data_IF_569404934342
#
_entry.id   IF_569404934342
#
_cell.length_a   1.000
_cell.length_b   1.000
_cell.length_c   1.000
_cell.angle_alpha   90.00
_cell.angle_beta   90.00
_cell.angle_gamma   90.00
#
_symmetry.space_group_name_H-M   'P 1'
#
loop_
_entity.id
_entity.type
_entity.pdbx_description
1 polymer ?
#
# COMPACT_ATOMS: atom_id res chain seq x y z
N UNK A 1 12.96 -14.75 -6.42
CA UNK A 1 13.02 -13.41 -6.44
C UNK A 1 14.49 -13.37 -4.79
N UNK A 2 14.33 -14.12 -4.20
CA UNK A 2 15.64 -13.95 -2.77
C UNK A 2 16.75 -13.55 -3.58
N UNK A 3 17.10 -15.05 -4.15
CA UNK A 3 18.78 -14.88 -5.35
C UNK A 3 18.90 -13.98 -6.48
N UNK A 4 17.91 -13.80 -7.03
CA UNK A 4 18.01 -12.61 -8.22
C UNK A 4 17.96 -10.99 -7.57
N UNK A 5 17.42 -10.73 -6.59
CA UNK A 5 17.38 -9.45 -6.30
C UNK A 5 18.05 -9.18 -4.96
N UNK A 6 19.54 -9.18 -5.04
CA UNK A 6 20.28 -9.26 -3.74
C UNK A 6 20.43 -7.71 -3.33
N UNK A 7 20.23 -6.34 -3.79
CA UNK A 7 20.44 -5.15 -3.21
C UNK A 7 18.50 -5.15 -2.57
N UNK A 8 17.56 -5.92 -3.11
CA UNK A 8 15.92 -5.26 -2.19
C UNK A 8 15.71 -6.43 -0.89
N UNK A 9 16.76 -7.52 -1.43
CA UNK A 9 16.73 -8.37 -0.06
C UNK A 9 17.33 -7.19 0.98
N UNK A 10 18.52 -7.02 1.12
CA UNK A 10 19.29 -5.81 1.83
C UNK A 10 17.82 -4.93 2.33
N UNK A 11 17.38 -4.48 1.84
CA UNK A 11 16.45 -3.25 2.28
C UNK A 11 14.67 -4.06 2.99
N UNK A 12 14.56 -5.63 2.40
CA UNK A 12 13.65 -5.90 3.04
C UNK A 12 14.29 -6.43 4.48
N UNK A 13 15.44 -7.03 4.73
CA UNK A 13 15.69 -7.43 5.87
C UNK A 13 16.20 -6.14 6.66
N UNK A 14 16.70 -5.08 6.28
CA UNK A 14 16.95 -3.84 6.95
C UNK A 14 15.36 -3.45 7.55
N UNK A 15 14.58 -3.09 6.74
CA UNK A 15 12.85 -2.70 7.70
C UNK A 15 12.59 -3.81 8.23
N UNK A 16 12.36 -5.27 7.90
CA UNK A 16 12.53 -6.23 8.93
C UNK A 16 12.87 -5.96 10.41
N UNK A 17 13.97 -6.48 10.42
CA UNK A 17 15.03 -5.58 11.44
C UNK A 17 14.68 -4.97 12.66
N UNK A 18 14.04 -3.62 11.90
CA UNK A 18 13.67 -2.26 12.69
C UNK A 18 12.10 -2.23 13.11
N UNK A 19 11.19 -3.05 12.37
CA UNK A 19 10.04 -3.01 12.30
C UNK A 19 9.61 -3.93 13.48
N UNK A 20 10.33 -5.16 13.19
CA UNK A 20 10.03 -6.80 14.37
C UNK A 20 11.26 -6.55 15.38
N UNK A 21 11.69 -5.70 15.99
CA UNK A 21 13.09 -5.58 17.16
C UNK A 21 13.35 -7.55 17.91
N UNK A 22 11.54 -7.52 17.91
CA UNK A 22 11.25 -8.99 19.22
C UNK A 22 12.14 -10.45 18.52
N UNK A 23 11.83 -10.11 17.31
CA UNK A 23 12.27 -11.78 16.47
C UNK A 23 13.40 -12.34 16.52
N UNK A 24 13.83 -13.32 16.86
CA UNK A 24 15.47 -13.58 16.36
C UNK A 24 15.63 -13.94 15.36
N UNK A 25 17.36 -13.82 14.61
CA UNK A 25 17.79 -13.73 13.21
C UNK A 25 17.03 -15.16 12.59
N UNK A 26 17.36 -16.56 13.32
CA UNK A 26 16.24 -17.56 12.53
C UNK A 26 14.76 -16.88 11.95
N UNK A 27 13.86 -16.29 12.59
CA UNK A 27 12.86 -15.89 12.41
C UNK A 27 12.29 -14.91 11.42
N UNK A 28 13.66 -13.78 11.80
CA UNK A 28 13.90 -12.67 10.67
C UNK A 28 14.06 -13.13 9.02
N UNK A 29 15.13 -14.63 9.33
CA UNK A 29 15.17 -14.99 8.32
C UNK A 29 14.27 -16.16 7.43
N UNK A 30 13.25 -16.56 8.10
CA UNK A 30 12.02 -17.30 7.81
C UNK A 30 11.15 -15.98 7.08
N UNK A 31 10.61 -15.24 7.90
CA UNK A 31 9.99 -14.18 7.33
C UNK A 31 10.48 -13.38 6.15
N UNK A 32 11.73 -12.94 6.11
CA UNK A 32 12.56 -12.39 4.90
C UNK A 32 12.49 -13.57 3.31
N UNK A 33 12.42 -14.77 3.64
CA UNK A 33 11.77 -15.63 2.58
C UNK A 33 10.52 -15.69 2.38
N UNK A 34 9.72 -15.84 3.28
CA UNK A 34 8.27 -15.74 3.42
C UNK A 34 7.95 -14.63 2.25
N UNK A 35 8.40 -13.52 2.24
CA UNK A 35 8.10 -12.53 1.83
C UNK A 35 8.62 -12.20 0.19
N UNK A 36 9.73 -12.83 0.09
CA UNK A 36 9.85 -12.94 -1.51
C UNK A 36 9.59 -13.85 -2.09
N UNK A 37 8.66 -15.06 -1.12
CA UNK A 37 7.94 -16.07 -2.09
C UNK A 37 6.56 -15.07 -2.25
N UNK A 38 5.93 -14.60 -1.73
CA UNK A 38 4.93 -13.48 -1.85
C UNK A 38 5.06 -12.72 -2.59
N UNK A 39 6.87 -11.93 -2.69
CA UNK A 39 6.77 -10.32 -4.14
C UNK A 39 6.87 -11.90 -5.28
N UNK A 40 7.45 -13.27 -5.29
CA UNK A 40 7.39 -13.82 -6.42
C UNK A 40 5.69 -14.38 -7.15
N UNK A 41 4.88 -14.85 -6.03
CA UNK A 41 2.95 -14.89 -6.30
C UNK A 41 2.81 -13.89 -7.17
N UNK A 42 3.27 -12.40 -6.25
CA UNK A 42 2.54 -11.02 -6.81
C UNK A 42 2.55 -10.92 -8.28
N UNK A 43 3.79 -12.14 -9.06
CA UNK A 43 3.96 -11.43 -10.51
C UNK A 43 2.93 -12.04 -11.36
N UNK A 44 2.66 -13.66 -10.70
CA UNK A 44 1.74 -14.32 -11.39
C UNK A 44 -0.05 -13.25 -11.05
N UNK A 45 -0.04 -13.03 -9.67
CA UNK A 45 -1.21 -12.34 -9.41
C UNK A 45 -1.32 -11.16 -10.49
N UNK A 46 -0.51 -10.29 -10.24
CA UNK A 46 -0.60 -8.68 -11.44
C UNK A 46 -0.80 -8.97 -12.56
N UNK A 47 -0.46 -10.24 -12.78
CA UNK A 47 -0.73 -10.67 -14.29
C UNK A 47 -2.23 -11.32 -14.45
N UNK A 48 -2.73 -12.14 -13.43
CA UNK A 48 -3.82 -12.67 -13.48
C UNK A 48 -5.14 -11.08 -13.28
N UNK A 49 -4.75 -10.55 -12.34
CA UNK A 49 -5.38 -8.99 -12.10
C UNK A 49 -5.65 -8.23 -13.44
N UNK A 50 -5.05 -8.34 -14.00
CA UNK A 50 -4.22 -7.49 -15.49
C UNK A 50 -4.98 -7.72 -16.66
N UNK A 51 -4.85 -9.24 -16.83
CA UNK A 51 -5.19 -10.11 -18.63
C UNK A 51 -6.06 -11.40 -17.66
N UNK A 52 -6.32 -11.98 -16.88
CA UNK A 52 -6.81 -12.81 -16.58
C UNK A 52 -8.18 -13.13 -16.73
N UNK A 53 -9.10 -14.04 -16.45
CA UNK A 53 -10.72 -13.96 -16.06
C UNK A 53 -11.19 -13.48 -15.21
N UNK A 54 -12.17 -12.22 -15.11
CA UNK A 54 -12.71 -11.69 -14.27
C UNK A 54 -13.53 -12.52 -12.77
N UNK A 55 -14.06 -13.63 -13.89
CA UNK A 55 -15.00 -14.41 -13.18
C UNK A 55 -14.36 -15.41 -12.27
N UNK A 56 -12.85 -16.14 -12.93
CA UNK A 56 -12.14 -16.51 -11.50
C UNK A 56 -11.45 -15.75 -10.43
N UNK A 57 -11.52 -14.32 -11.06
CA UNK A 57 -10.61 -13.81 -10.00
C UNK A 57 -12.01 -12.89 -8.61
N UNK A 58 -12.99 -13.20 -8.96
CA UNK A 58 -14.00 -13.12 -8.04
C UNK A 58 -14.38 -13.87 -7.18
N UNK A 59 -14.33 -15.62 -7.80
CA UNK A 59 -14.51 -16.82 -6.72
C UNK A 59 -13.27 -16.92 -6.41
N UNK A 60 -12.03 -16.28 -5.95
CA UNK A 60 -11.13 -16.50 -5.51
C UNK A 60 -11.29 -15.68 -4.74
N UNK A 61 -11.73 -14.54 -4.55
CA UNK A 61 -11.98 -13.22 -3.57
C UNK A 61 -13.07 -13.30 -2.53
N UNK A 62 -13.11 -13.20 -1.23
CA UNK A 62 -13.65 -13.27 -0.12
C UNK A 62 -14.04 -11.55 -0.26
N UNK A 63 -15.16 -10.92 0.22
CA UNK A 63 -14.80 -9.75 -0.15
C UNK A 63 -16.11 -9.72 1.85
N UNK A 64 -15.02 -8.59 2.27
CA UNK A 64 -15.88 -7.89 3.60
C UNK A 64 -16.14 -6.60 3.54
N UNK A 65 -17.17 -6.08 4.44
CA UNK A 65 -17.51 -4.66 4.31
C UNK A 65 -17.48 -4.04 3.11
N UNK A 66 -17.95 -4.79 1.93
CA UNK A 66 -18.59 -4.21 0.82
C UNK A 66 -19.58 -2.77 1.17
N UNK A 67 -20.55 -3.45 2.67
CA UNK A 67 -21.60 -1.99 2.75
C UNK A 67 -20.93 -1.16 3.18
N UNK A 68 -20.14 -0.27 3.76
CA UNK A 68 -19.10 0.49 4.35
C UNK A 68 -19.35 1.52 2.86
N UNK A 69 -18.35 0.87 1.77
CA UNK A 69 -18.27 1.43 0.63
C UNK A 69 -19.32 2.22 0.42
N UNK A 70 -20.67 0.86 0.16
CA UNK A 70 -22.12 1.38 -0.25
C UNK A 70 -22.82 3.06 0.49
N UNK A 71 -22.44 2.77 1.59
CA UNK A 71 -23.11 3.67 3.03
C UNK A 71 -22.24 4.97 2.49
N UNK A 72 -20.66 4.47 2.42
CA UNK A 72 -19.92 5.82 2.14
C UNK A 72 -20.20 6.96 0.72
N UNK A 73 -20.89 5.91 -0.05
CA UNK A 73 -21.26 6.30 -1.69
C UNK A 73 -22.52 7.32 -1.06
N UNK A 74 -23.23 7.03 -0.68
CA UNK A 74 -24.55 7.46 -0.59
C UNK A 74 -24.50 8.88 -0.60
N UNK A 75 -23.30 9.49 0.62
CA UNK A 75 -23.12 10.77 0.66
C UNK A 75 -22.92 11.70 -0.38
N UNK A 76 -22.64 11.11 -1.31
CA UNK A 76 -22.04 12.05 -2.65
C UNK A 76 -20.86 12.35 -2.36
N UNK A 77 -19.90 12.58 -1.98
CA UNK A 77 -18.64 13.32 -1.61
C UNK A 77 -17.45 12.94 -2.26
N UNK A 78 -17.33 11.24 -2.65
CA UNK A 78 -16.62 10.53 -3.24
C UNK A 78 -15.72 9.79 -1.78
N UNK A 79 -15.30 8.99 -1.83
CA UNK A 79 -14.10 8.11 -0.92
C UNK A 79 -12.90 7.96 -1.40
N UNK A 80 -11.77 7.98 -0.51
CA UNK A 80 -10.63 7.63 -0.59
C UNK A 80 -10.62 6.15 0.42
N UNK A 81 -10.19 5.25 -0.42
CA UNK A 81 -9.82 4.31 0.48
C UNK A 81 -8.36 3.87 0.68
N UNK A 82 -7.95 4.22 1.99
CA UNK A 82 -6.64 3.91 2.51
C UNK A 82 -5.90 2.95 2.36
N UNK A 83 -4.82 2.49 2.42
CA UNK A 83 -3.94 1.74 2.09
C UNK A 83 -2.72 1.27 2.13
N UNK A 84 -2.28 0.27 1.95
CA UNK A 84 -0.34 0.36 1.64
C UNK A 84 -0.23 -0.79 0.57
N UNK A 85 1.03 -0.72 0.04
CA UNK A 85 1.68 -1.48 -0.85
C UNK A 85 1.62 -3.29 -0.25
N UNK A 86 0.80 -3.66 -0.31
CA UNK A 86 0.74 -5.06 -0.46
C UNK A 86 1.32 -6.05 -1.83
N UNK A 87 2.26 -6.79 -1.67
CA UNK A 87 2.35 -8.06 -2.71
C UNK A 87 0.79 -8.28 -3.35
N UNK A 88 -0.03 -8.11 -3.27
CA UNK A 88 -1.40 -8.65 -3.99
C UNK A 88 -2.36 -7.57 -4.50
N UNK A 89 -1.74 -5.96 -4.57
CA UNK A 89 -2.88 -5.27 -4.34
C UNK A 89 -3.37 -5.22 -5.86
N UNK A 90 -2.75 -5.56 -6.70
CA UNK A 90 -3.11 -5.38 -8.30
C UNK A 90 -4.19 -6.35 -8.44
N UNK A 91 -3.60 -7.54 -7.95
CA UNK A 91 -4.89 -8.55 -8.26
C UNK A 91 -6.44 -8.27 -8.31
N UNK A 92 -6.49 -6.90 -6.74
CA UNK A 92 -7.67 -7.29 -6.10
C UNK A 92 -8.85 -5.94 -7.04
N UNK A 93 -8.72 -5.26 -8.09
CA UNK A 93 -8.42 -4.37 -8.33
C UNK A 93 -9.82 -4.60 -9.28
N UNK A 94 -10.00 -5.75 -9.82
CA UNK A 94 -11.25 -6.16 -10.79
C UNK A 94 -12.45 -6.65 -9.86
N UNK A 95 -11.71 -7.22 -8.74
CA UNK A 95 -13.31 -7.14 -7.44
C UNK A 95 -13.78 -6.20 -6.78
N UNK A 96 -12.54 -5.01 -6.83
CA UNK A 96 -13.17 -3.42 -6.07
C UNK A 96 -13.92 -2.76 -7.21
N UNK A 97 -13.66 -3.15 -8.50
CA UNK A 97 -14.52 -2.18 -9.10
C UNK A 97 -16.08 -2.42 -9.48
N UNK A 98 -16.44 -3.87 -9.41
CA UNK A 98 -17.93 -4.03 -8.94
C UNK A 98 -18.40 -3.01 -8.06
N UNK A 99 -17.77 -2.92 -6.85
CA UNK A 99 -18.72 -1.56 -5.74
C UNK A 99 -18.23 -0.50 -6.10
N UNK A 100 -17.39 0.04 -7.30
CA UNK A 100 -16.73 1.57 -7.63
C UNK A 100 -17.82 1.75 -8.53
N UNK A 101 -18.49 2.71 -8.69
CA UNK A 101 -19.15 3.48 -9.86
C UNK A 101 -18.29 4.20 -11.04
N UNK A 102 -16.96 4.69 -10.58
CA UNK A 102 -16.54 5.31 -10.72
C UNK A 102 -14.71 5.31 -10.04
N UNK A 103 -13.41 4.07 -10.23
CA UNK A 103 -12.57 3.93 -9.44
C UNK A 103 -11.45 5.00 -10.06
N UNK A 104 -10.70 5.41 -9.36
CA UNK A 104 -9.34 6.02 -9.43
C UNK A 104 -8.26 5.68 -8.81
N UNK A 105 -6.97 5.34 -9.22
CA UNK A 105 -5.70 5.36 -8.53
C UNK A 105 -4.80 6.09 -8.86
N UNK A 106 -3.96 6.65 -7.91
CA UNK A 106 -2.71 7.56 -7.89
C UNK A 106 -1.56 6.45 -9.23
N UNK A 107 -0.85 6.87 -10.27
CA UNK A 107 0.00 6.56 -10.45
C UNK A 107 0.85 7.21 -10.78
N UNK A 108 2.19 6.30 -10.51
CA UNK A 108 3.76 6.85 -11.40
C UNK A 108 3.80 6.36 -12.28
N UNK A 109 4.35 6.97 -13.30
CA UNK A 109 4.75 6.80 -14.73
C UNK A 109 6.27 6.23 -14.57
N UNK A 110 6.18 4.94 -15.20
CA UNK A 110 7.46 4.03 -15.23
C UNK A 110 8.66 4.99 -16.12
N UNK A 111 9.83 4.31 -15.81
CA UNK A 111 11.05 4.28 -16.49
C UNK A 111 11.54 3.95 -18.12
N UNK A 112 10.80 3.07 -17.84
CA UNK A 112 10.48 2.16 -19.40
C UNK A 112 9.52 2.45 -19.50
N UNK A 113 9.40 2.98 -20.83
CA UNK A 113 8.13 3.20 -21.60
C UNK A 113 7.35 1.98 -22.04
N UNK A 114 7.94 1.21 -22.32
CA UNK A 114 7.36 -0.29 -22.24
C UNK A 114 6.30 -1.36 -21.14
N UNK A 115 7.08 -0.75 -19.77
CA UNK A 115 6.91 -1.03 -18.54
C UNK A 115 5.29 -0.02 -18.76
N UNK A 116 5.51 0.74 -18.87
CA UNK A 116 4.80 2.00 -18.61
C UNK A 116 3.19 1.65 -19.29
N UNK A 117 3.64 1.34 -20.70
CA UNK A 117 2.11 1.00 -20.98
C UNK A 117 1.83 -0.14 -21.09
N UNK A 118 2.70 -1.13 -20.90
CA UNK A 118 1.83 -2.55 -20.29
C UNK A 118 1.56 -1.95 -18.75
N UNK A 119 1.84 -2.11 -17.80
CA UNK A 119 1.48 -1.27 -16.33
C UNK A 119 -0.48 -0.27 -16.63
N UNK A 120 -0.43 0.50 -17.79
CA UNK A 120 -1.26 1.37 -17.83
C UNK A 120 -2.20 0.52 -18.41
N UNK A 121 -2.39 -0.01 -19.39
CA UNK A 121 -3.15 -1.04 -20.53
C UNK A 121 -3.79 -1.95 -19.41
N UNK A 122 -3.11 -2.43 -18.35
CA UNK A 122 -3.51 -4.06 -17.19
C UNK A 122 -4.51 -3.49 -16.28
N UNK A 123 -4.06 -1.63 -15.86
CA UNK A 123 -4.86 -1.26 -14.93
C UNK A 123 -5.57 -0.89 -15.59
N UNK A 124 -5.99 -0.37 -16.59
CA UNK A 124 -7.31 0.34 -17.21
C UNK A 124 -8.37 -0.51 -17.51
N UNK A 125 -8.01 -2.00 -17.46
CA UNK A 125 -9.01 -3.01 -17.11
C UNK A 125 -10.42 -2.70 -15.94
N UNK A 126 -9.78 -2.41 -15.00
CA UNK A 126 -10.26 -2.30 -13.47
C UNK A 126 -10.39 -0.64 -13.24
N UNK A 127 -9.65 0.05 -13.74
CA UNK A 127 -9.32 1.32 -13.14
C UNK A 127 -9.61 2.47 -14.20
N UNK A 128 -10.66 3.27 -14.31
CA UNK A 128 -11.29 4.14 -14.55
C UNK A 128 -10.51 5.39 -15.10
N UNK A 129 -9.83 5.96 -13.97
CA UNK A 129 -8.98 6.83 -14.17
C UNK A 129 -7.86 6.31 -13.31
N UNK A 130 -6.22 6.46 -14.05
CA UNK A 130 -4.97 6.76 -13.56
C UNK A 130 -4.66 8.07 -13.30
N UNK A 131 -4.36 8.43 -11.86
CA UNK A 131 -4.49 10.33 -11.49
C UNK A 131 -2.83 9.99 -11.61
N UNK A 132 -1.94 10.60 -12.28
CA UNK A 132 -0.90 11.09 -11.96
C UNK A 132 -0.25 11.77 -10.54
N UNK A 133 0.64 11.26 -9.41
CA UNK A 133 0.84 11.29 -8.35
C UNK A 133 1.14 13.16 -7.69
N UNK A 134 1.19 13.95 -8.87
CA UNK A 134 1.19 15.16 -9.08
C UNK A 134 -0.29 16.22 -9.06
N UNK A 135 -1.06 15.28 -9.74
CA UNK A 135 -2.16 16.19 -10.33
C UNK A 135 -3.39 15.76 -8.77
N UNK A 136 -2.91 16.84 -7.61
CA UNK A 136 -4.12 16.61 -6.55
C UNK A 136 -5.56 17.42 -6.95
N UNK A 137 -5.21 18.19 -8.20
CA UNK A 137 -6.78 18.74 -8.43
C UNK A 137 -7.44 17.85 -9.17
N UNK A 138 -7.06 17.49 -10.06
CA UNK A 138 -7.40 15.86 -10.77
C UNK A 138 -8.80 15.11 -9.70
N UNK A 139 -7.58 14.56 -8.80
CA UNK A 139 -8.25 13.80 -7.46
C UNK A 139 -9.29 14.36 -7.31
N UNK A 140 -9.21 15.96 -6.36
CA UNK A 140 -10.37 16.63 -6.01
C UNK A 140 -11.40 16.48 -6.95
N UNK A 141 -11.40 16.93 -7.78
CA UNK A 141 -11.95 16.68 -9.32
C UNK A 141 -13.09 16.06 -9.54
N UNK A 142 -12.24 14.19 -9.29
CA UNK A 142 -12.61 13.10 -9.44
C UNK A 142 -14.07 12.69 -8.00
N UNK A 143 -13.33 12.91 -7.01
CA UNK A 143 -13.86 12.66 -5.93
C UNK A 143 -15.19 13.82 -5.77
N UNK A 144 -15.43 14.91 -6.17
CA UNK A 144 -16.34 15.44 -6.19
C UNK A 144 -17.45 14.89 -6.98
N UNK A 145 -17.71 14.30 -7.93
CA UNK A 145 -17.92 13.57 -8.93
C UNK A 145 -18.34 12.11 -8.14
N UNK A 146 -18.45 12.00 -7.03
CA UNK A 146 -18.50 11.06 -6.29
C UNK A 146 -17.51 9.84 -6.82
N UNK A 147 -16.52 9.97 -6.94
CA UNK A 147 -15.58 8.90 -7.42
C UNK A 147 -15.03 8.19 -5.85
N UNK A 148 -14.37 7.02 -6.26
CA UNK A 148 -13.86 6.39 -5.25
C UNK A 148 -12.35 5.87 -5.58
N UNK A 149 -11.17 7.04 -4.59
CA UNK A 149 -9.92 6.29 -4.78
C UNK A 149 -9.14 5.49 -3.88
N UNK A 150 -8.07 4.83 -4.98
CA UNK A 150 -7.19 4.23 -3.51
C UNK A 150 -6.56 4.65 -3.47
N UNK A 151 -5.93 5.23 -2.78
CA UNK A 151 -4.36 5.53 -2.08
C UNK A 151 -3.78 5.40 -0.97
N UNK A 152 -2.53 4.68 -1.70
CA UNK A 152 -1.80 4.28 -0.93
C UNK A 152 -0.68 4.96 -0.03
N UNK A 153 -0.29 5.53 0.93
CA UNK A 153 0.52 6.73 1.57
C UNK A 153 2.17 6.21 2.54
N UNK A 154 1.84 4.95 1.85
CA UNK A 154 3.06 4.10 3.00
C UNK A 154 4.57 4.13 2.68
N UNK A 155 4.24 4.67 1.39
CA UNK A 155 6.21 5.01 1.00
C UNK A 155 6.85 6.41 1.53
N UNK A 156 7.96 6.19 1.86
CA UNK A 156 8.83 7.50 2.12
C UNK A 156 8.74 8.89 0.82
N UNK A 157 8.33 9.58 1.47
CA UNK A 157 8.07 11.29 0.97
C UNK A 157 8.97 12.24 1.47
N UNK A 158 9.46 12.82 0.63
CA UNK A 158 10.17 13.82 1.23
C UNK A 158 9.79 15.25 0.56
N UNK A 159 8.64 15.82 0.16
CA UNK A 159 8.27 16.88 -0.21
C UNK A 159 7.58 17.16 0.99
N UNK A 160 7.31 19.06 0.70
CA UNK A 160 6.24 20.04 1.66
C UNK A 160 5.01 19.33 2.81
N UNK A 161 4.60 17.89 1.99
CA UNK A 161 3.64 17.51 2.77
C UNK A 161 4.05 16.22 3.62
N UNK A 162 5.16 16.26 3.77
CA UNK A 162 5.59 15.17 4.37
C UNK A 162 6.37 15.25 6.55
N UNK A 163 5.73 14.21 6.88
CA UNK A 163 5.87 14.42 8.30
C UNK A 163 7.09 13.30 9.08
N UNK A 164 7.51 13.50 10.28
CA UNK A 164 8.17 12.37 10.66
C UNK A 164 7.06 11.81 11.37
N UNK A 165 6.36 10.58 11.42
CA UNK A 165 5.54 9.92 11.91
C UNK A 165 6.05 8.39 12.13
N UNK A 166 5.88 8.30 13.69
CA UNK A 166 6.51 6.84 13.65
C UNK A 166 5.42 5.40 12.87
N UNK A 167 6.48 4.89 12.72
CA UNK A 167 5.99 3.45 11.86
C UNK A 167 6.68 2.26 12.31
N UNK A 168 5.98 1.71 12.81
CA UNK A 168 6.72 0.58 13.99
C UNK A 168 7.71 1.12 15.34
N UNK A 169 7.41 1.86 15.47
CA UNK A 169 8.00 2.80 16.33
C UNK A 169 9.15 3.60 16.03
N UNK A 170 9.23 3.51 14.62
CA UNK A 170 10.33 3.77 14.23
C UNK A 170 10.32 5.54 13.48
N UNK A 171 10.87 6.32 13.53
CA UNK A 171 10.29 7.54 12.59
C UNK A 171 10.77 7.22 11.37
N UNK A 172 9.69 7.66 10.65
CA UNK A 172 9.45 7.66 9.12
C UNK A 172 8.82 8.29 8.37
N UNK A 173 9.36 9.06 7.63
CA UNK A 173 8.93 10.61 6.63
C UNK A 173 7.75 10.19 6.03
N UNK A 174 6.40 10.70 6.43
CA UNK A 174 4.96 10.22 5.62
C UNK A 174 4.56 10.83 4.87
N UNK A 175 3.48 10.57 3.69
CA UNK A 175 3.01 11.71 3.36
C UNK A 175 1.41 12.07 4.01
N UNK A 176 1.45 13.57 4.67
CA UNK A 176 0.10 13.91 5.16
C UNK A 176 -1.00 13.84 4.67
N UNK A 177 -0.86 13.70 3.33
CA UNK A 177 -1.81 14.37 2.01
C UNK A 177 -3.33 14.14 2.58
N UNK A 178 -3.45 12.78 2.71
CA UNK A 178 -5.03 11.84 2.99
C UNK A 178 -5.78 12.64 3.55
N UNK A 179 -5.00 13.50 4.86
CA UNK A 179 -5.67 14.37 5.91
C UNK A 179 -6.40 16.03 5.17
N UNK A 180 -5.84 15.83 4.81
CA UNK A 180 -5.90 17.81 3.80
C UNK A 180 -7.09 17.46 2.64
N UNK A 181 -6.98 15.85 1.67
CA UNK A 181 -7.54 15.74 0.91
C UNK A 181 -9.22 15.45 0.95
N UNK A 182 -9.55 14.83 2.04
CA UNK A 182 -10.10 14.26 2.64
C UNK A 182 -11.52 15.62 3.87
N UNK A 183 -10.32 16.58 4.34
CA UNK A 183 -11.07 17.78 5.00
C UNK A 183 -11.41 18.56 3.84
N UNK A 184 -10.79 18.69 2.63
CA UNK A 184 -11.09 20.15 1.14
C UNK A 184 -12.11 19.10 0.39
N UNK A 185 -11.82 17.54 -0.02
CA UNK A 185 -13.39 17.27 -0.51
C UNK A 185 -14.76 16.71 0.33
N UNK A 186 -14.25 16.60 1.30
CA UNK A 186 -15.80 16.20 2.19
C UNK A 186 -15.41 14.80 2.25
N UNK A 187 -14.70 13.83 1.25
CA UNK A 187 -14.80 12.04 0.74
C UNK A 187 -14.58 11.29 2.43
N UNK A 188 -15.59 10.48 2.16
CA UNK A 188 -15.39 9.83 3.97
C UNK A 188 -14.01 8.78 3.56
N UNK A 189 -13.14 8.80 4.11
CA UNK A 189 -11.91 8.08 4.48
C UNK A 189 -12.31 6.43 4.82
N UNK A 190 -11.86 5.05 4.29
CA UNK A 190 -11.79 3.76 4.26
C UNK A 190 -11.01 2.97 4.59
N UNK A 191 -10.57 2.66 5.51
CA UNK A 191 -9.71 1.28 5.51
C UNK A 191 -9.58 0.61 4.22
N UNK A 192 -8.83 0.15 3.97
CA UNK A 192 -9.20 -0.76 2.45
C UNK A 192 -7.19 -1.66 2.37
N UNK A 193 -7.72 -2.88 2.91
CA UNK A 193 -6.81 -3.91 2.77
C UNK A 193 -7.35 -5.27 2.31
N UNK A 194 -6.35 -5.56 1.68
CA UNK A 194 -6.08 -7.11 0.88
C UNK A 194 -5.05 -8.07 1.21
N UNK A 195 -5.61 -9.66 1.65
CA UNK A 195 -4.16 -10.39 1.66
C UNK A 195 -4.71 -11.57 0.72
N UNK A 196 -3.76 -12.52 0.51
CA UNK A 196 -3.90 -13.74 0.23
C UNK A 196 -3.52 -14.64 1.32
N UNK A 197 -4.70 -15.58 1.78
CA UNK A 197 -5.22 -16.59 2.93
C UNK A 197 -4.11 -17.54 2.67
N UNK A 198 -3.95 -17.96 3.66
CA UNK A 198 -2.90 -19.51 3.90
C UNK A 198 -3.61 -20.50 3.43
N UNK A 199 -2.85 -21.53 3.61
CA UNK A 199 -2.98 -22.91 2.63
C UNK A 199 -3.80 -23.06 1.00
N UNK A 200 -3.66 -22.12 0.47
CA UNK A 200 -4.22 -21.37 -0.89
C UNK A 200 -5.80 -21.45 -0.62
N UNK A 201 -6.22 -21.11 0.33
CA UNK A 201 -7.94 -20.82 0.66
C UNK A 201 -8.03 -19.58 -0.19
N UNK A 202 -7.29 -19.13 -0.98
CA UNK A 202 -7.78 -18.03 -1.47
C UNK A 202 -7.43 -16.65 -0.85
N UNK A 203 -8.21 -15.78 -0.86
CA UNK A 203 -8.02 -14.04 -0.48
C UNK A 203 -9.02 -13.01 -0.38
N UNK A 204 -8.47 -12.31 0.91
CA UNK A 204 -9.73 -11.82 1.81
C UNK A 204 -9.63 -10.23 0.86
N UNK A 205 -10.36 -9.36 0.64
CA UNK A 205 -10.62 -7.85 0.74
C UNK A 205 -11.27 -7.50 1.22
N UNK A 206 -10.87 -6.66 2.60
CA UNK A 206 -11.29 -6.01 3.19
C UNK A 206 -11.95 -4.45 3.39
N UNK A 207 -13.06 -4.10 3.82
CA UNK A 207 -13.47 -3.09 3.39
C UNK A 207 -13.83 -2.40 4.98
N UNK A 208 -13.00 -1.57 5.45
CA UNK A 208 -13.26 -1.28 7.05
C UNK A 208 -13.98 -0.15 7.11
N UNK A 209 -14.72 -0.03 8.28
CA UNK A 209 -15.90 1.36 8.08
C UNK A 209 -15.06 2.53 8.66
N UNK A 210 -15.82 3.58 8.20
CA UNK A 210 -15.71 5.22 8.40
C UNK A 210 -14.68 5.38 9.77
N UNK A 211 -13.73 6.05 9.48
CA UNK A 211 -12.46 6.70 10.51
C UNK A 211 -13.24 7.73 11.35
N UNK A 212 -13.50 7.15 12.26
CA UNK A 212 -14.73 7.96 13.57
C UNK A 212 -13.59 9.25 13.96
N UNK A 213 -14.09 11.23 13.75
CA UNK A 213 -13.57 11.80 14.23
C UNK A 213 -12.77 12.18 13.30
N UNK A 214 -12.50 11.79 11.52
CA UNK A 214 -11.30 12.27 10.34
C UNK A 214 -12.09 13.03 9.37
N UNK A 215 -11.19 13.61 9.23
CA UNK A 215 -10.40 14.39 9.01
C UNK A 215 -10.45 15.17 10.95
N UNK A 216 -8.92 15.34 11.19
CA UNK A 216 -9.51 16.43 12.28
C UNK A 216 -7.99 17.37 12.20
N UNK A 217 -8.10 18.54 12.70
CA UNK A 217 -7.45 19.56 12.29
C UNK A 217 -6.19 19.66 12.27
N UNK A 218 -5.69 18.28 12.78
CA UNK A 218 -3.82 17.70 13.38
C UNK A 218 -3.67 16.89 11.62
N UNK A 219 -3.31 17.18 11.13
CA UNK A 219 -2.91 16.01 10.08
C UNK A 219 -1.74 15.42 10.39
N UNK A 220 -0.91 15.44 11.23
CA UNK A 220 -0.16 14.94 11.89
C UNK A 220 -0.75 13.85 12.47
N UNK A 221 -1.25 14.18 13.48
CA UNK A 221 -2.33 13.11 14.58
C UNK A 221 -3.06 11.85 13.37
N UNK A 222 -3.88 12.72 12.66
CA UNK A 222 -4.50 12.10 11.47
C UNK A 222 -3.88 10.95 10.37
N UNK A 223 -2.28 11.40 10.36
CA UNK A 223 -1.94 10.38 9.65
C UNK A 223 -1.23 9.24 11.00
N UNK A 224 -0.78 9.37 12.23
CA UNK A 224 -0.71 8.50 13.11
C UNK A 224 -1.54 7.12 12.95
N UNK A 225 -2.69 8.10 13.10
CA UNK A 225 -3.87 6.77 13.34
C UNK A 225 -4.28 6.05 11.63
N UNK A 226 -3.37 6.41 10.67
CA UNK A 226 -3.47 5.75 9.51
C UNK A 226 -2.35 5.14 9.42
N UNK A 227 -1.00 5.28 10.12
CA UNK A 227 -0.29 4.60 10.27
C UNK A 227 -0.73 3.34 10.72
N UNK A 228 -1.21 3.90 11.87
CA UNK A 228 -1.42 2.21 13.48
C UNK A 228 -2.61 1.29 12.50
N UNK A 229 -3.41 1.58 12.05
CA UNK A 229 -3.96 0.86 10.97
C UNK A 229 -3.42 0.09 9.85
N UNK A 230 -2.47 0.46 9.26
CA UNK A 230 -1.44 -0.44 8.57
C UNK A 230 -0.81 -0.90 9.63
N UNK A 231 -0.03 -0.91 10.40
CA UNK A 231 0.86 -1.47 11.40
C UNK A 231 -0.16 -2.98 11.60
N UNK A 232 -1.28 -2.18 12.24
CA UNK A 232 -2.45 -3.82 12.77
C UNK A 232 -2.28 -4.69 11.60
N UNK A 233 -2.67 -3.98 10.33
CA UNK A 233 -3.08 -4.93 8.74
C UNK A 233 -1.37 -5.92 8.85
N UNK A 234 -0.85 -4.59 8.54
CA UNK A 234 0.83 -5.70 8.19
C UNK A 234 1.27 -6.74 8.99
N UNK A 235 0.79 -6.79 10.59
CA UNK A 235 0.94 -7.76 11.67
C UNK A 235 0.22 -9.04 11.76
N UNK A 236 -1.12 -9.05 10.37
CA UNK A 236 -1.73 -10.06 9.84
C UNK A 236 -1.35 -11.09 8.94
N UNK A 237 0.03 -10.09 8.23
CA UNK A 237 0.40 -10.86 6.77
C UNK A 237 1.45 -10.74 6.82
N UNK A 238 2.61 -10.75 7.93
CA UNK A 238 3.62 -9.16 7.51
C UNK A 238 4.86 -9.80 6.34
N UNK A 239 4.39 -11.08 5.99
CA UNK A 239 5.18 -11.05 4.86
C UNK A 239 4.74 -10.80 3.85
N UNK A 240 3.49 -10.38 3.29
CA UNK A 240 2.80 -9.84 2.08
C UNK A 240 3.39 -8.38 2.28
N UNK A 241 3.60 -7.66 3.14
CA UNK A 241 4.12 -5.77 2.85
C UNK A 241 5.08 -5.82 2.20
N UNK A 242 5.12 -5.06 1.22
CA UNK A 242 6.07 -4.50 0.33
C UNK A 242 7.45 -4.28 0.78
N UNK A 243 7.88 -4.55 1.37
CA UNK A 243 9.19 -4.23 2.35
C UNK A 243 10.33 -4.27 1.51
N UNK A 244 10.73 -3.97 0.59
CA UNK A 244 11.70 -4.26 -0.94
C UNK A 244 11.59 -2.64 -0.81
N UNK A 245 10.81 -1.77 -0.68
CA UNK A 245 10.88 -0.17 -0.64
C UNK A 245 11.51 0.28 0.69
N UNK A 246 12.49 1.42 0.62
CA UNK A 246 13.39 1.96 1.49
C UNK A 246 12.24 2.49 2.34
N UNK A 247 11.39 2.50 3.20
CA UNK A 247 10.93 2.91 3.95
C UNK A 247 11.13 4.06 4.67
N UNK A 248 12.53 3.98 5.35
CA UNK A 248 13.15 5.04 6.41
C UNK A 248 14.34 5.52 5.83
N UNK A 249 14.15 5.80 4.72
CA UNK A 249 15.03 7.13 3.66
C UNK A 249 14.40 7.96 4.02
N UNK A 250 15.29 8.97 4.14
CA UNK A 250 15.63 10.38 4.12
C UNK A 250 14.96 11.16 5.26
N UNK A 251 15.08 10.09 6.55
CA UNK A 251 14.77 11.00 7.78
C UNK A 251 15.79 12.34 8.03
N UNK A 252 15.43 13.37 8.79
CA UNK A 252 16.39 14.40 9.21
C UNK A 252 16.99 13.96 10.52
N UNK A 253 18.11 14.56 10.32
CA UNK A 253 19.05 14.58 11.67
C UNK A 253 18.10 14.46 13.32
N UNK A 254 18.37 13.58 14.40
CA UNK A 254 19.88 12.66 14.03
C UNK A 254 19.29 11.42 13.88
N UNK A 255 18.52 11.00 12.79
CA UNK A 255 17.88 9.83 12.38
C UNK A 255 19.08 9.59 11.72
N UNK A 256 19.84 8.35 11.64
CA UNK A 256 20.78 7.76 10.24
C UNK A 256 20.27 6.90 9.31
N UNK A 257 20.25 7.37 8.17
CA UNK A 257 19.75 6.43 7.07
C UNK A 257 20.17 4.99 6.95
N UNK A 258 19.20 4.07 7.29
CA UNK A 258 19.31 2.89 7.87
C UNK A 258 19.55 1.81 6.45
N UNK A 259 20.23 2.24 5.27
CA UNK A 259 20.49 1.71 4.19
C UNK A 259 21.57 2.38 3.67
N UNK A 260 22.78 2.78 4.12
CA UNK A 260 24.20 3.36 3.77
C UNK A 260 25.41 2.26 3.55
N UNK A 261 24.84 1.81 4.87
CA UNK A 261 25.98 0.46 5.20
C UNK A 261 26.02 -0.49 4.27
N UNK A 262 26.87 -0.54 2.93
CA UNK A 262 26.84 -2.03 2.26
C UNK A 262 27.49 -2.58 3.21
N UNK A 263 28.96 -2.27 3.93
CA UNK A 263 29.82 -2.81 4.58
C UNK A 263 29.17 -3.90 5.63
N UNK A 264 28.27 -3.62 6.50
CA UNK A 264 27.60 -4.17 7.88
C UNK A 264 26.76 -5.25 7.37
N UNK A 265 26.46 -5.52 5.84
CA UNK A 265 25.78 -6.78 5.68
C UNK A 265 27.13 -8.03 4.87
N UNK A 266 28.15 -7.31 4.09
CA UNK A 266 29.10 -8.59 3.96
C UNK A 266 29.62 -9.63 5.19
N UNK A 267 29.69 -8.83 6.17
CA UNK A 267 30.21 -9.49 7.53
C UNK A 267 29.64 -10.87 8.12
N UNK A 268 28.12 -10.52 7.91
CA UNK A 268 27.41 -11.67 8.46
C UNK A 268 27.12 -12.76 7.64
N UNK A 269 27.54 -12.56 5.80
CA UNK A 269 27.20 -13.62 4.82
C UNK A 269 28.33 -15.10 5.36
N UNK A 270 29.34 -14.43 5.78
CA UNK A 270 30.88 -15.27 6.00
C UNK A 270 30.59 -16.28 7.24
N UNK A 271 29.57 -16.28 7.97
CA UNK A 271 29.46 -16.89 9.43
C UNK A 271 28.55 -18.00 9.19
#
# INVERSE_FOLDING_TARGET
MYTILPNRRLVARRNLELCFPGLSRPEHESLLKRHFESVGAATAEMSMGWFGSEQIIHQLVHVEGSSNLTTALQKGTGVILFSGHFTTFEFFFPVLKKFCPWLCAMYKTQRSPLMDRIMHKGRSRSIDELLPKTRVRAMLKSLSKNAVVWYASDQSYHQKQSELVPFFNQPAMTNTAISRIAKTSGATVLPYFCRRLENDSGYVMNIGGPLENFPTDDAIEDTRRLTALLEEYIQLCPEQYFWIHRRFKGRPEPHPNPYQNKNDYETHAKK
#
